data_IF_325808746564
#
_entry.id   IF_325808746564
#
_cell.length_a   1.000
_cell.length_b   1.000
_cell.length_c   1.000
_cell.angle_alpha   90.00
_cell.angle_beta   90.00
_cell.angle_gamma   90.00
#
_symmetry.space_group_name_H-M   'P 1'
#
loop_
_entity.id
_entity.type
_entity.pdbx_description
1 polymer ?
#
# COMPACT_ATOMS: atom_id res chain seq x y z
N UNK A 1 0.49 2.38 -21.54
CA UNK A 1 0.07 1.77 -20.03
C UNK A 1 0.50 0.21 -20.05
N UNK A 2 0.35 -0.89 -20.22
CA UNK A 2 0.53 -2.25 -19.83
C UNK A 2 -0.46 -2.66 -18.96
N UNK A 3 -1.27 -3.92 -19.74
CA UNK A 3 -2.41 -4.54 -19.23
C UNK A 3 -2.87 -6.09 -19.97
N UNK A 4 -2.76 -7.09 -18.70
CA UNK A 4 -2.20 -8.40 -18.56
C UNK A 4 -3.90 -9.22 -19.17
N UNK A 5 -5.12 -8.91 -19.17
CA UNK A 5 -6.02 -9.26 -18.72
C UNK A 5 -6.65 -8.90 -20.39
N UNK A 6 -6.84 -9.84 -21.69
CA UNK A 6 -7.46 -9.26 -22.55
C UNK A 6 -9.05 -8.88 -22.28
N UNK A 7 -9.48 -8.83 -22.17
CA UNK A 7 -11.15 -7.92 -21.63
C UNK A 7 -11.04 -6.80 -20.85
N UNK A 8 -10.00 -6.84 -19.83
CA UNK A 8 -9.80 -5.17 -19.52
C UNK A 8 -8.59 -4.68 -20.30
N UNK A 9 -7.77 -4.82 -21.27
CA UNK A 9 -7.00 -4.39 -22.52
C UNK A 9 -8.24 -3.53 -23.39
N UNK A 10 -8.85 -4.24 -23.37
CA UNK A 10 -10.13 -3.74 -25.11
C UNK A 10 -10.50 -2.85 -24.58
N UNK A 11 -11.25 -2.91 -22.74
CA UNK A 11 -11.69 -1.51 -22.43
C UNK A 11 -11.13 -1.00 -22.12
N UNK A 12 -9.74 -0.62 -21.91
CA UNK A 12 -9.41 0.28 -21.05
C UNK A 12 -8.72 0.94 -22.69
N UNK A 13 -8.28 0.52 -23.47
CA UNK A 13 -8.12 1.28 -25.23
C UNK A 13 -9.45 2.10 -25.53
N UNK A 14 -10.39 1.15 -25.28
CA UNK A 14 -11.79 1.95 -25.81
C UNK A 14 -12.42 2.92 -24.83
N UNK A 15 -12.41 2.87 -23.24
CA UNK A 15 -12.31 4.21 -22.22
C UNK A 15 -11.08 5.34 -22.94
N UNK A 16 -9.98 5.16 -23.70
CA UNK A 16 -9.14 6.24 -23.89
C UNK A 16 -9.85 7.00 -24.94
N UNK A 17 -10.04 5.82 -26.00
CA UNK A 17 -10.68 6.65 -27.60
C UNK A 17 -12.02 7.34 -27.11
N UNK A 18 -12.86 6.53 -26.23
CA UNK A 18 -13.94 8.04 -26.16
C UNK A 18 -14.11 8.94 -25.42
N UNK A 19 -12.67 9.05 -24.65
CA UNK A 19 -12.00 10.36 -24.26
C UNK A 19 -11.18 11.14 -24.68
N UNK A 20 -11.06 10.93 -26.32
CA UNK A 20 -10.35 11.63 -26.89
C UNK A 20 -8.84 11.73 -27.40
N UNK A 21 -8.15 10.23 -26.64
CA UNK A 21 -7.25 9.62 -27.10
C UNK A 21 -7.06 9.50 -28.11
N UNK A 22 -6.74 9.69 -29.57
CA UNK A 22 -6.83 9.33 -30.41
C UNK A 22 -6.08 7.89 -30.78
N UNK A 23 -4.81 8.01 -30.16
CA UNK A 23 -3.89 7.15 -30.28
C UNK A 23 -3.10 6.34 -28.99
N UNK A 24 -4.14 5.59 -28.22
CA UNK A 24 -4.34 5.07 -26.93
C UNK A 24 -2.71 4.34 -26.88
N UNK A 25 -2.12 4.18 -26.06
CA UNK A 25 -0.79 3.35 -26.35
C UNK A 25 -0.75 2.34 -25.26
N UNK A 26 -1.67 1.47 -25.13
CA UNK A 26 -2.06 0.68 -24.16
C UNK A 26 -1.26 -0.99 -24.81
N UNK A 27 -0.41 -1.68 -24.00
CA UNK A 27 0.20 -2.54 -24.73
C UNK A 27 -0.70 -3.93 -23.24
N UNK A 28 -0.87 -4.97 -24.25
CA UNK A 28 -1.49 -6.30 -23.81
C UNK A 28 -0.23 -6.92 -23.38
N UNK A 29 0.31 -6.71 -22.35
CA UNK A 29 1.32 -7.92 -21.75
C UNK A 29 1.32 -8.01 -19.97
N UNK A 30 1.74 -8.97 -19.89
CA UNK A 30 2.42 -9.14 -18.28
C UNK A 30 3.30 -8.12 -17.99
N UNK A 31 3.17 -6.91 -17.24
CA UNK A 31 4.55 -6.16 -16.79
C UNK A 31 4.89 -6.66 -15.90
N UNK A 32 5.29 -7.39 -15.41
CA UNK A 32 5.69 -8.42 -14.54
C UNK A 32 6.48 -9.58 -15.22
N UNK A 33 6.47 -9.69 -16.50
CA UNK A 33 7.16 -10.79 -17.27
C UNK A 33 7.96 -9.98 -17.74
N UNK A 34 8.95 -8.67 -17.60
CA UNK A 34 10.04 -7.70 -18.40
C UNK A 34 10.64 -8.06 -17.16
N UNK A 35 11.88 -8.85 -17.69
CA UNK A 35 13.07 -8.32 -16.27
C UNK A 35 13.58 -7.03 -16.04
N UNK A 36 13.58 -6.45 -15.04
CA UNK A 36 14.33 -5.17 -14.56
C UNK A 36 15.28 -5.06 -14.60
N UNK A 37 16.31 -6.12 -15.32
CA UNK A 37 17.66 -5.42 -15.71
C UNK A 37 17.81 -5.22 -17.22
N UNK A 38 16.83 -5.70 -17.93
CA UNK A 38 16.76 -5.21 -19.01
C UNK A 38 16.39 -4.04 -19.59
N UNK A 39 16.23 -3.21 -18.37
CA UNK A 39 14.80 -1.45 -18.81
C UNK A 39 15.93 -1.02 -18.60
N UNK A 40 16.59 -0.35 -19.72
CA UNK A 40 17.11 0.91 -20.19
C UNK A 40 16.92 2.22 -20.22
N UNK A 41 17.73 3.05 -20.11
CA UNK A 41 17.39 4.90 -19.66
C UNK A 41 16.38 5.39 -20.31
N UNK A 42 16.37 4.61 -21.78
CA UNK A 42 15.41 4.65 -22.75
C UNK A 42 13.81 4.52 -22.52
N UNK A 43 13.79 3.61 -21.78
CA UNK A 43 12.16 2.73 -21.32
C UNK A 43 11.57 3.32 -20.02
N UNK A 44 12.18 4.50 -19.56
CA UNK A 44 11.96 5.53 -18.45
C UNK A 44 10.92 6.17 -18.73
N UNK A 45 10.37 6.49 -17.71
CA UNK A 45 8.82 7.59 -17.25
C UNK A 45 9.61 8.93 -16.43
N UNK A 46 8.75 9.77 -17.08
CA UNK A 46 8.61 11.10 -15.98
C UNK A 46 7.85 11.26 -14.58
N UNK A 47 6.71 10.21 -14.64
CA UNK A 47 5.39 10.27 -14.30
C UNK A 47 5.17 8.54 -14.24
N UNK A 48 4.49 8.21 -12.97
CA UNK A 48 3.85 7.08 -13.08
C UNK A 48 2.76 7.20 -11.77
N UNK A 49 1.69 6.54 -12.00
CA UNK A 49 0.44 6.57 -11.61
C UNK A 49 -0.35 5.56 -11.78
N UNK A 50 -0.32 4.29 -10.50
CA UNK A 50 -0.33 2.84 -10.23
C UNK A 50 -1.50 2.73 -9.01
N UNK A 51 -2.40 2.08 -9.66
CA UNK A 51 -3.25 1.00 -8.81
C UNK A 51 -3.08 -0.45 -8.61
N UNK A 52 -1.97 -1.36 -8.24
CA UNK A 52 -1.51 -2.62 -8.63
C UNK A 52 -2.15 -2.94 -8.04
N UNK A 53 -2.64 -4.46 -8.79
CA UNK A 53 -3.68 -5.27 -8.30
C UNK A 53 -3.47 -5.68 -6.77
N UNK A 54 -4.87 -6.16 -5.91
CA UNK A 54 -4.82 -6.52 -4.38
C UNK A 54 -4.60 -7.40 -4.32
N UNK A 55 -3.80 -8.57 -3.62
CA UNK A 55 -3.40 -10.08 -3.26
C UNK A 55 -3.40 -10.37 -4.17
N UNK A 56 -2.57 -10.24 -4.95
CA UNK A 56 -2.46 -11.53 -5.89
C UNK A 56 -1.18 -12.14 -5.72
N UNK A 57 -0.71 -13.25 -5.84
CA UNK A 57 0.33 -14.06 -5.95
C UNK A 57 1.35 -14.08 -7.38
N UNK A 58 2.73 -14.07 -7.82
CA UNK A 58 3.25 -14.56 -8.90
C UNK A 58 3.94 -15.87 -8.97
N UNK A 59 4.22 -16.33 -10.21
CA UNK A 59 5.07 -18.11 -10.27
C UNK A 59 6.25 -17.48 -10.04
N UNK A 60 7.36 -18.40 -9.38
CA UNK A 60 8.55 -18.60 -8.86
C UNK A 60 9.06 -18.09 -10.56
N UNK A 61 8.89 -18.63 -11.38
CA UNK A 61 10.10 -17.89 -12.82
C UNK A 61 9.55 -16.74 -13.15
N UNK A 62 8.81 -15.70 -12.82
CA UNK A 62 8.59 -14.45 -12.63
C UNK A 62 9.24 -13.68 -11.64
N UNK A 63 9.35 -14.30 -10.68
CA UNK A 63 9.49 -13.74 -9.63
C UNK A 63 11.70 -13.46 -10.10
N UNK A 64 12.42 -14.40 -11.04
CA UNK A 64 13.55 -13.97 -11.48
C UNK A 64 14.00 -12.67 -11.99
N UNK A 65 12.84 -11.73 -12.35
CA UNK A 65 12.52 -10.84 -13.18
C UNK A 65 13.26 -9.79 -12.07
N UNK A 66 13.28 -9.73 -10.99
CA UNK A 66 13.24 -9.26 -9.89
C UNK A 66 14.46 -8.99 -9.00
N UNK A 67 15.48 -8.15 -8.36
CA UNK A 67 16.89 -8.29 -7.24
C UNK A 67 15.87 -8.64 -6.22
N UNK A 68 14.59 -8.36 -5.59
CA UNK A 68 14.06 -8.47 -4.36
C UNK A 68 12.73 -9.63 -4.71
N UNK A 69 13.07 -10.76 -4.88
CA UNK A 69 12.24 -11.88 -5.04
C UNK A 69 11.51 -11.81 -3.79
N UNK A 70 9.83 -12.12 -4.42
CA UNK A 70 8.62 -12.43 -3.79
C UNK A 70 7.59 -12.65 -4.56
N UNK A 71 6.53 -13.57 -4.15
CA UNK A 71 5.69 -13.90 -4.47
C UNK A 71 4.49 -12.80 -4.68
N UNK A 72 4.40 -11.66 -3.73
CA UNK A 72 3.66 -10.32 -3.85
C UNK A 72 3.61 -9.82 -5.03
N UNK A 73 2.72 -9.53 -5.72
CA UNK A 73 2.25 -9.18 -6.62
C UNK A 73 2.77 -7.33 -6.75
N UNK A 74 2.56 -6.74 -5.53
CA UNK A 74 1.88 -5.17 -5.40
C UNK A 74 4.05 -5.03 -5.17
N UNK A 75 4.29 -6.02 -4.33
CA UNK A 75 5.65 -5.46 -4.18
C UNK A 75 6.63 -5.90 -5.20
N UNK A 76 6.47 -6.56 -5.95
CA UNK A 76 7.18 -6.88 -7.79
C UNK A 76 6.31 -5.89 -8.39
N UNK A 77 5.64 -4.56 -8.38
CA UNK A 77 5.03 -3.75 -8.84
C UNK A 77 5.65 -2.34 -8.81
N UNK A 78 5.70 -2.12 -7.61
CA UNK A 78 6.65 -1.54 -6.82
C UNK A 78 8.14 -1.13 -7.46
N UNK A 79 8.77 -2.39 -7.03
CA UNK A 79 10.16 -2.36 -7.70
C UNK A 79 10.18 -2.40 -8.93
N UNK A 80 9.35 -2.18 -9.86
CA UNK A 80 8.94 -1.85 -11.69
C UNK A 80 8.94 -1.03 -11.75
N UNK A 81 7.85 -0.09 -10.74
CA UNK A 81 7.84 1.24 -11.05
C UNK A 81 9.42 2.13 -10.71
N UNK A 82 9.36 1.97 -9.43
CA UNK A 82 11.03 2.56 -9.05
C UNK A 82 11.70 2.15 -10.09
N UNK A 83 12.27 1.47 -10.72
CA UNK A 83 12.91 1.08 -11.94
C UNK A 83 13.27 1.76 -13.38
N UNK A 84 11.57 1.59 -13.63
CA UNK A 84 11.00 2.82 -15.02
C UNK A 84 10.77 4.21 -14.64
N UNK A 85 10.81 4.75 -13.39
CA UNK A 85 11.42 5.60 -13.06
C UNK A 85 12.74 6.54 -13.45
N UNK A 86 12.65 7.68 -14.40
CA UNK A 86 13.82 8.60 -14.53
C UNK A 86 14.35 9.37 -13.16
N UNK A 87 15.57 9.33 -13.35
CA UNK A 87 16.50 10.39 -12.18
C UNK A 87 14.90 11.51 -12.23
N UNK A 88 14.38 12.06 -11.11
CA UNK A 88 13.87 13.09 -10.59
C UNK A 88 12.86 12.92 -11.07
N UNK A 89 12.62 12.11 -11.84
CA UNK A 89 10.84 10.93 -12.04
C UNK A 89 10.05 11.08 -10.68
N UNK A 90 8.72 11.03 -11.10
CA UNK A 90 7.65 11.09 -9.72
C UNK A 90 6.66 10.11 -9.43
N UNK A 91 6.15 9.60 -8.54
CA UNK A 91 4.96 8.02 -8.64
C UNK A 91 4.04 8.90 -7.52
N UNK A 92 2.57 8.23 -8.32
CA UNK A 92 1.77 8.04 -7.03
C UNK A 92 1.50 6.73 -7.50
N UNK A 93 1.43 5.75 -5.83
CA UNK A 93 1.27 4.22 -6.10
C UNK A 93 0.13 4.10 -4.92
N UNK A 94 -1.03 3.76 -5.20
CA UNK A 94 -1.73 2.95 -4.26
C UNK A 94 -1.05 1.31 -3.92
N UNK A 95 -1.15 1.39 -2.41
CA UNK A 95 -0.70 -0.02 -1.94
C UNK A 95 -1.39 -0.50 -0.58
N UNK A 96 -1.37 -1.39 -0.18
CA UNK A 96 -1.78 -2.30 1.15
C UNK A 96 -1.31 -1.61 2.24
N UNK A 97 -2.05 -0.84 3.19
CA UNK A 97 -1.18 0.01 4.25
C UNK A 97 -0.59 -1.44 5.04
N UNK A 98 -0.70 -2.43 4.74
CA UNK A 98 0.39 -3.79 5.56
C UNK A 98 1.38 -3.29 5.08
N UNK A 99 2.15 -2.90 3.84
CA UNK A 99 3.43 -2.79 3.10
C UNK A 99 4.22 -2.04 4.08
N UNK A 100 3.74 -1.17 4.49
CA UNK A 100 4.14 -0.10 5.77
C UNK A 100 5.10 -1.27 7.00
N UNK A 101 4.74 -2.44 7.76
CA UNK A 101 4.82 -2.53 8.66
C UNK A 101 5.12 -4.07 8.60
N UNK A 102 4.81 -4.99 7.53
CA UNK A 102 5.02 -6.08 7.17
C UNK A 102 6.64 -6.32 7.35
N UNK A 103 6.98 -7.40 8.45
CA UNK A 103 8.10 -7.88 8.49
C UNK A 103 8.86 -9.25 7.92
N UNK A 104 8.72 -9.09 7.11
CA UNK A 104 9.08 -10.62 5.97
C UNK A 104 10.40 -9.69 5.17
N UNK A 105 11.23 -10.34 4.90
CA UNK A 105 12.79 -9.99 4.42
C UNK A 105 12.48 -9.29 2.75
N UNK A 106 11.70 -9.57 2.13
CA UNK A 106 11.33 -8.99 0.76
C UNK A 106 10.36 -7.61 1.25
N UNK A 107 9.44 -7.61 2.02
CA UNK A 107 9.14 -5.81 2.08
C UNK A 107 10.27 -5.27 3.16
N UNK A 108 10.92 -5.48 4.12
CA UNK A 108 11.68 -5.19 4.93
C UNK A 108 12.75 -4.00 3.49
N UNK A 109 13.63 -5.32 2.52
CA UNK A 109 14.15 -5.02 1.63
C UNK A 109 13.72 -3.85 0.57
N UNK A 110 12.25 -4.00 -0.04
CA UNK A 110 11.89 -3.02 -0.76
C UNK A 110 11.54 -1.93 0.00
N UNK A 111 11.52 -1.49 1.64
CA UNK A 111 11.11 -0.30 2.14
C UNK A 111 12.69 0.25 1.93
N UNK A 112 13.72 -0.22 2.44
CA UNK A 112 14.77 0.15 2.03
C UNK A 112 15.32 0.71 0.86
N UNK A 113 15.33 -0.16 -0.43
CA UNK A 113 15.10 0.37 -1.81
C UNK A 113 14.37 1.68 -1.56
N UNK A 114 13.26 1.89 -1.77
CA UNK A 114 12.47 2.86 -1.81
C UNK A 114 12.98 4.06 -1.18
N UNK A 115 13.41 4.00 0.61
CA UNK A 115 13.99 4.89 1.16
C UNK A 115 14.88 5.50 0.72
N UNK A 116 16.58 4.58 -0.20
CA UNK A 116 17.38 4.83 0.16
C UNK A 116 17.64 5.54 -1.41
N UNK A 117 16.49 5.29 -2.46
CA UNK A 117 16.50 5.68 -3.84
C UNK A 117 16.21 6.26 -4.32
N UNK A 118 14.47 6.82 -3.52
CA UNK A 118 13.28 7.42 -3.80
C UNK A 118 13.41 8.64 -2.30
N UNK A 119 12.88 9.67 -2.49
CA UNK A 119 12.08 11.01 -1.82
C UNK A 119 10.84 9.96 -1.33
N UNK A 120 10.44 9.61 -0.67
CA UNK A 120 9.06 9.16 -0.25
C UNK A 120 8.98 10.43 0.23
N UNK A 121 7.64 11.12 -0.26
CA UNK A 121 7.79 13.03 0.31
C UNK A 121 6.38 12.70 1.09
N UNK A 122 5.60 12.02 0.75
CA UNK A 122 3.80 11.97 1.37
C UNK A 122 3.90 10.67 1.32
N UNK A 123 2.87 10.16 2.38
CA UNK A 123 1.68 8.98 2.81
C UNK A 123 0.77 9.43 2.70
N UNK A 124 -0.23 9.02 2.09
CA UNK A 124 -2.00 9.41 2.34
C UNK A 124 -2.30 8.00 2.83
N UNK A 125 -2.81 8.11 4.03
CA UNK A 125 -3.38 6.75 4.42
C UNK A 125 -5.01 7.63 4.75
N UNK A 126 -5.38 5.87 3.64
CA UNK A 126 -6.91 6.35 3.27
C UNK A 126 -8.06 5.41 4.60
N UNK A 127 -9.30 5.86 4.62
CA UNK A 127 -10.43 4.89 5.06
C UNK A 127 -10.81 3.75 4.81
N UNK A 128 -11.47 2.33 5.38
CA UNK A 128 -11.43 1.63 4.89
C UNK A 128 -12.34 1.73 3.77
N UNK A 129 -13.03 0.69 3.00
CA UNK A 129 -13.96 0.70 2.34
C UNK A 129 -13.70 2.07 0.78
N UNK A 130 -12.67 2.59 1.05
CA UNK A 130 -11.89 3.57 -0.17
C UNK A 130 -11.94 2.90 -1.48
N UNK A 131 -11.34 1.52 -1.34
CA UNK A 131 -11.18 0.27 -2.59
C UNK A 131 -11.46 -1.07 -2.20
N UNK A 132 -12.55 -1.18 -2.73
CA UNK A 132 -13.41 -2.68 -3.18
C UNK A 132 -12.36 -3.33 -3.27
N UNK A 133 -12.71 -4.55 -2.36
CA UNK A 133 -11.83 -6.11 -3.01
C UNK A 133 -10.53 -5.92 -1.92
N UNK A 134 -9.88 -4.76 -1.86
CA UNK A 134 -8.83 -4.50 -0.73
C UNK A 134 -8.74 -5.99 0.45
N UNK A 135 -9.27 -5.86 1.11
CA UNK A 135 -9.48 -6.43 2.34
C UNK A 135 -8.80 -5.79 3.49
N UNK A 136 -8.31 -5.11 3.47
CA UNK A 136 -7.17 -4.42 4.33
C UNK A 136 -7.21 -2.23 3.93
N UNK A 137 -6.90 -1.70 4.99
CA UNK A 137 -6.59 0.04 4.59
C UNK A 137 -6.08 -0.04 3.25
N UNK A 138 -5.66 1.16 2.77
CA UNK A 138 -4.49 1.31 1.78
C UNK A 138 -4.25 2.89 1.63
N UNK A 139 -2.94 2.72 1.65
CA UNK A 139 -2.47 4.26 1.09
C UNK A 139 -1.70 4.81 -0.19
N UNK A 140 -1.84 6.12 -0.59
CA UNK A 140 -1.10 6.24 -1.19
C UNK A 140 0.16 6.81 -1.40
N UNK A 141 1.05 5.94 -1.75
CA UNK A 141 3.03 6.38 -1.64
C UNK A 141 3.46 7.61 -2.69
N UNK A 142 3.79 8.62 -2.36
CA UNK A 142 4.07 9.75 -3.22
C UNK A 142 5.73 9.61 -3.12
N UNK A 143 6.20 9.62 -4.32
CA UNK A 143 7.85 9.64 -4.30
C UNK A 143 8.16 10.24 -5.53
N UNK A 144 9.73 10.38 -4.92
CA UNK A 144 10.19 11.11 -6.60
C UNK A 144 12.18 9.88 -6.44
N UNK A 145 12.02 9.80 -7.61
CA UNK A 145 13.12 9.13 -7.92
C UNK A 145 14.29 9.56 -7.77
N UNK A 146 15.70 9.49 -7.16
CA UNK A 146 17.05 9.53 -7.66
C UNK A 146 17.99 10.48 -6.48
N UNK A 147 16.84 10.57 -5.00
CA UNK A 147 17.34 11.35 -3.63
C UNK A 147 16.46 10.01 -2.99
N UNK A 148 17.38 9.89 -1.84
CA UNK A 148 17.03 9.28 -0.53
C UNK A 148 16.24 10.02 0.42
N UNK A 149 15.34 9.35 1.09
CA UNK A 149 14.26 10.36 1.63
C UNK A 149 14.94 10.44 2.82
N UNK A 150 14.23 11.81 3.46
CA UNK A 150 15.02 12.37 4.67
C UNK A 150 14.05 12.59 5.69
N UNK A 151 12.54 13.09 5.40
CA UNK A 151 11.19 13.40 5.90
C UNK A 151 10.44 12.88 5.25
N UNK A 152 9.01 12.69 5.62
CA UNK A 152 7.76 12.39 5.04
C UNK A 152 7.06 12.54 5.57
N UNK A 153 6.02 13.07 4.83
CA UNK A 153 4.75 13.43 5.60
C UNK A 153 3.30 13.19 5.50
N UNK A 154 3.28 12.42 6.46
CA UNK A 154 1.53 11.92 6.15
C UNK A 154 0.36 12.30 6.50
N UNK A 155 -0.60 11.84 5.99
CA UNK A 155 -2.01 12.46 6.46
C UNK A 155 -3.05 11.61 6.63
N UNK A 156 -3.34 11.12 7.21
CA UNK A 156 -4.14 10.14 7.64
C UNK A 156 -5.87 11.12 7.62
N UNK A 157 -6.44 10.73 6.58
CA UNK A 157 -7.55 10.79 6.38
C UNK A 157 -8.83 9.93 6.76
N UNK A 158 -9.60 11.13 7.52
CA UNK A 158 -10.63 10.65 8.55
C UNK A 158 -12.04 11.52 7.68
N UNK A 159 -12.72 10.46 7.62
CA UNK A 159 -14.04 10.51 7.59
C UNK A 159 -15.29 10.19 8.39
N UNK A 160 -16.35 11.46 8.61
CA UNK A 160 -17.45 10.82 9.54
C UNK A 160 -18.37 9.85 8.77
N UNK A 161 -18.30 9.16 7.68
CA UNK A 161 -18.48 8.76 7.44
C UNK A 161 -17.96 6.98 6.45
N UNK A 162 -18.61 6.10 6.59
CA UNK A 162 -18.37 5.14 5.81
C UNK A 162 -17.89 4.83 4.15
N UNK A 163 -17.12 4.58 3.64
CA UNK A 163 -17.24 4.35 2.40
C UNK A 163 -17.03 2.82 1.35
N UNK A 164 -17.68 3.18 0.52
CA UNK A 164 -17.84 2.39 -0.19
C UNK A 164 -18.45 2.23 -1.48
N UNK A 165 -19.15 1.46 -2.26
CA UNK A 165 -19.62 1.39 -4.10
C UNK A 165 -20.74 2.67 -3.71
N UNK A 166 -21.81 3.01 -2.71
CA UNK A 166 -22.71 3.98 -2.84
C UNK A 166 -22.10 5.39 -2.43
N UNK A 167 -21.45 5.21 -1.56
CA UNK A 167 -20.68 6.41 -0.97
C UNK A 167 -19.25 6.62 -0.56
N UNK A 168 -18.48 7.01 -2.34
CA UNK A 168 -17.27 7.11 -3.17
C UNK A 168 -16.49 7.81 -2.26
N UNK A 169 -15.64 7.78 -1.77
CA UNK A 169 -14.70 8.93 -1.87
C UNK A 169 -14.77 10.06 -3.10
N UNK A 170 -15.00 11.75 -2.69
CA UNK A 170 -14.91 12.29 -3.54
C UNK A 170 -13.42 13.48 -3.22
N UNK A 171 -13.71 14.48 -4.87
CA UNK A 171 -12.49 16.01 -3.97
C UNK A 171 -12.96 16.43 -3.14
N UNK A 172 -13.90 16.87 -2.33
CA UNK A 172 -14.25 17.77 -1.03
C UNK A 172 -13.53 16.69 -0.11
N UNK A 173 -13.64 15.57 -0.36
CA UNK A 173 -12.94 14.48 0.83
C UNK A 173 -11.70 14.87 1.09
N UNK A 174 -10.89 15.53 -0.18
CA UNK A 174 -9.34 15.36 -0.34
C UNK A 174 -9.09 17.11 -0.44
N UNK A 175 -9.71 17.70 -0.31
CA UNK A 175 -9.68 19.32 -0.25
C UNK A 175 -8.45 19.93 0.89
N UNK A 176 -8.65 19.50 1.88
CA UNK A 176 -8.01 19.67 3.15
C UNK A 176 -6.35 19.35 2.79
N UNK A 177 -6.11 17.90 2.51
CA UNK A 177 -5.19 17.17 2.01
C UNK A 177 -4.34 17.56 0.72
N UNK A 178 -5.10 18.54 0.10
CA UNK A 178 -4.36 18.88 -1.54
C UNK A 178 -3.56 20.56 -1.32
N UNK A 179 -4.83 21.09 -0.13
CA UNK A 179 -4.39 22.42 0.53
C UNK A 179 -2.88 22.21 1.71
N UNK A 180 -2.92 21.75 2.25
CA UNK A 180 -1.40 20.81 3.47
C UNK A 180 -0.70 20.56 2.55
N UNK A 181 -0.56 19.39 1.55
CA UNK A 181 0.19 18.82 1.34
C UNK A 181 1.60 19.93 0.22
N UNK A 182 1.00 21.33 0.40
CA UNK A 182 1.52 22.54 -1.18
C UNK A 182 2.93 22.86 0.34
N UNK A 183 2.31 23.21 1.32
CA UNK A 183 3.23 23.45 2.55
C UNK A 183 3.88 22.44 3.68
N UNK A 184 3.22 20.95 3.76
CA UNK A 184 3.27 19.95 4.41
C UNK A 184 3.39 20.23 5.78
N UNK A 185 2.02 21.52 5.74
CA UNK A 185 1.66 21.69 7.26
C UNK A 185 1.53 20.43 8.28
N UNK A 186 1.97 20.58 9.47
CA UNK A 186 1.35 20.12 10.56
C UNK A 186 -0.31 20.11 10.71
N UNK A 187 -1.31 19.02 10.97
CA UNK A 187 -2.50 19.36 11.47
C UNK A 187 -2.88 17.95 12.29
N UNK A 188 -4.09 18.46 12.82
CA UNK A 188 -4.73 16.96 13.41
C UNK A 188 -4.68 15.58 12.64
N UNK A 189 -5.02 15.91 11.31
CA UNK A 189 -4.80 15.02 10.32
C UNK A 189 -3.69 14.49 9.90
N UNK A 190 -2.76 15.53 10.36
CA UNK A 190 -1.20 15.18 9.04
C UNK A 190 0.25 15.97 10.05
N UNK A 191 0.96 14.99 9.82
CA UNK A 191 2.64 14.88 10.66
C UNK A 191 3.72 14.95 9.83
N UNK A 192 4.90 15.34 10.44
CA UNK A 192 6.45 14.67 9.59
C UNK A 192 6.60 14.02 10.46
N UNK A 193 7.61 13.13 9.72
CA UNK A 193 8.44 11.89 10.30
C UNK A 193 9.73 11.96 9.89
N UNK A 194 10.99 11.95 10.42
CA UNK A 194 12.14 11.96 10.26
C UNK A 194 12.56 10.62 10.34
N UNK A 195 13.22 10.06 9.05
CA UNK A 195 13.61 9.22 8.59
C UNK A 195 14.54 8.18 9.56
N UNK A 196 14.98 9.14 10.49
CA UNK A 196 16.02 8.50 10.99
C UNK A 196 15.33 7.55 12.55
N UNK A 197 14.37 8.01 12.74
CA UNK A 197 13.37 7.45 13.60
C UNK A 197 13.36 6.22 13.45
N UNK A 198 13.10 5.82 11.70
CA UNK A 198 12.95 4.14 11.15
C UNK A 198 13.95 3.48 11.53
N UNK A 199 15.55 4.27 11.79
CA UNK A 199 16.91 3.67 11.56
C UNK A 199 17.60 3.41 13.11
N UNK A 200 16.36 3.98 13.66
CA UNK A 200 16.73 3.45 15.28
C UNK A 200 16.83 1.65 15.54
N UNK A 201 17.52 1.28 16.32
CA UNK A 201 17.49 -0.17 16.83
C UNK A 201 15.95 0.09 17.45
N UNK A 202 15.04 -1.00 17.47
CA UNK A 202 13.94 -1.29 18.33
C UNK A 202 14.46 -1.84 19.90
N UNK A 203 13.74 -0.75 20.75
CA UNK A 203 14.36 -0.58 22.00
C UNK A 203 13.10 -1.65 22.52
N UNK A 204 12.28 -2.24 21.89
CA UNK A 204 11.27 -3.54 22.79
C UNK A 204 12.26 -5.08 22.16
N UNK A 205 12.57 -5.09 23.85
CA UNK A 205 12.52 -6.04 24.88
C UNK A 205 13.13 -7.32 23.65
N UNK A 206 14.18 -8.13 23.68
CA UNK A 206 14.41 -9.48 23.15
C UNK A 206 14.38 -9.83 22.19
N UNK A 207 15.50 -9.61 20.75
CA UNK A 207 15.97 -10.22 20.11
C UNK A 207 16.86 -9.84 19.38
N UNK A 208 18.04 -9.62 19.21
CA UNK A 208 19.53 -9.31 18.80
C UNK A 208 19.33 -8.30 18.17
N UNK A 209 20.25 -7.60 18.31
CA UNK A 209 21.17 -6.46 17.72
C UNK A 209 20.78 -6.33 15.90
N UNK A 210 20.37 -5.98 15.31
CA UNK A 210 21.16 -5.40 14.10
C UNK A 210 20.18 -5.73 12.62
N UNK A 211 19.00 -6.14 13.24
CA UNK A 211 17.90 -5.58 11.55
C UNK A 211 17.17 -4.42 11.31
N UNK A 212 17.50 -3.54 11.03
CA UNK A 212 16.39 -2.04 11.06
C UNK A 212 15.66 -2.92 10.00
N UNK A 213 14.50 -2.97 10.47
CA UNK A 213 13.09 -3.21 10.02
C UNK A 213 11.72 -1.87 9.00
N UNK A 214 12.81 -0.96 8.88
CA UNK A 214 12.44 0.35 7.89
C UNK A 214 10.84 -0.11 8.31
N UNK A 215 10.07 0.01 9.71
CA UNK A 215 9.12 0.23 9.47
C UNK A 215 8.45 1.63 9.45
N UNK A 216 7.70 1.78 8.41
CA UNK A 216 6.94 3.07 8.16
C UNK A 216 5.61 3.56 8.77
N UNK A 217 5.19 2.39 9.31
CA UNK A 217 3.64 2.67 9.98
C UNK A 217 3.93 3.33 11.11
N UNK A 218 3.24 4.60 11.20
CA UNK A 218 3.40 5.93 12.26
C UNK A 218 1.81 5.97 12.52
N UNK A 219 1.36 5.72 13.88
CA UNK A 219 -0.29 6.32 14.22
C UNK A 219 -0.14 7.44 14.65
N UNK A 220 -1.13 7.93 13.93
CA UNK A 220 -1.25 9.39 14.13
C UNK A 220 -1.18 10.05 15.42
N UNK A 221 -0.13 10.58 15.95
CA UNK A 221 0.02 11.35 17.14
C UNK A 221 -0.80 12.28 18.07
N UNK A 222 -1.09 13.06 17.05
CA UNK A 222 -2.53 13.94 17.25
C UNK A 222 -4.00 13.13 18.03
N UNK A 223 -4.24 11.86 17.71
CA UNK A 223 -5.42 11.37 18.06
C UNK A 223 -4.83 11.08 19.42
N UNK A 224 -5.66 11.48 20.01
CA UNK A 224 -5.92 10.76 21.40
C UNK A 224 -6.83 9.83 20.87
N UNK A 225 -6.70 8.33 21.65
CA UNK A 225 -7.32 6.67 21.21
C UNK A 225 -8.20 7.15 22.38
N UNK A 226 -9.80 7.11 21.75
CA UNK A 226 -11.10 7.29 22.44
C UNK A 226 -11.02 5.76 21.29
N UNK A 227 -10.20 4.76 21.78
CA UNK A 227 -10.93 3.36 21.10
C UNK A 227 -10.18 2.26 22.77
N UNK A 228 -11.32 3.16 23.69
CA UNK A 228 -11.07 1.63 24.65
C UNK A 228 -11.21 -0.26 23.94
N UNK A 229 -9.98 -0.32 24.01
CA UNK A 229 -9.36 -1.57 23.55
C UNK A 229 -10.50 -2.62 24.43
N UNK A 230 -11.71 -3.43 24.11
CA UNK A 230 -12.27 -4.02 24.90
C UNK A 230 -10.95 -4.95 25.66
N UNK A 231 -11.37 -5.25 26.83
CA UNK A 231 -10.27 -5.48 28.15
C UNK A 231 -10.12 -7.63 27.30
N UNK A 232 -9.04 -7.46 27.58
CA UNK A 232 -8.69 -9.52 27.11
C UNK A 232 -9.16 -10.02 27.75
N UNK A 233 -9.84 -9.81 28.82
CA UNK A 233 -10.98 -10.59 30.01
C UNK A 233 -12.39 -10.69 29.08
N UNK A 234 -12.78 -9.90 28.89
CA UNK A 234 -14.02 -10.02 27.86
C UNK A 234 -14.38 -10.40 26.47
N UNK A 235 -12.90 -10.69 25.98
CA UNK A 235 -12.87 -11.46 24.55
C UNK A 235 -13.05 -12.51 24.80
N UNK A 236 -12.18 -13.29 25.83
CA UNK A 236 -12.34 -14.27 26.61
C UNK A 236 -13.62 -15.09 26.80
N UNK A 237 -13.87 -14.18 27.75
CA UNK A 237 -15.12 -14.79 27.95
C UNK A 237 -16.59 -14.54 26.73
N UNK A 238 -16.29 -14.12 26.07
CA UNK A 238 -17.12 -13.78 24.28
C UNK A 238 -16.82 -15.38 23.62
N UNK A 239 -15.65 -15.43 23.68
CA UNK A 239 -14.72 -16.77 22.97
C UNK A 239 -15.72 -18.01 23.24
N UNK A 240 -15.56 -18.64 24.85
CA UNK A 240 -15.98 -19.16 26.03
C UNK A 240 -17.58 -19.25 25.41
N UNK A 241 -18.74 -18.68 25.24
CA UNK A 241 -19.94 -18.37 25.15
C UNK A 241 -20.07 -18.85 23.52
N UNK A 242 -19.28 -18.36 22.58
CA UNK A 242 -19.37 -19.03 21.63
C UNK A 242 -18.92 -20.67 21.46
N UNK A 243 -17.69 -20.75 21.81
CA UNK A 243 -17.24 -22.15 22.30
C UNK A 243 -18.52 -23.28 22.74
N UNK A 244 -19.30 -22.70 23.51
CA UNK A 244 -20.02 -23.39 24.57
C UNK A 244 -21.83 -23.61 23.44
N UNK A 245 -21.62 -22.21 22.77
CA UNK A 245 -23.07 -22.30 21.98
C UNK A 245 -22.91 -23.08 20.61
N UNK A 246 -21.20 -23.41 20.10
CA UNK A 246 -21.44 -24.03 18.91
C UNK A 246 -20.95 -25.24 19.49
N UNK A 247 -20.94 -25.92 20.63
CA UNK A 247 -21.09 -27.34 21.62
C UNK A 247 -22.52 -27.89 21.30
N UNK A 248 -23.08 -26.95 21.72
CA UNK A 248 -24.70 -27.60 22.04
C UNK A 248 -25.01 -27.58 20.34
N UNK A 249 -25.05 -27.12 19.37
CA UNK A 249 -24.97 -27.05 18.30
C UNK A 249 -24.54 -28.37 17.35
N UNK A 250 -23.36 -28.67 17.50
CA UNK A 250 -22.98 -29.61 17.13
C UNK A 250 -23.61 -31.22 17.79
N UNK A 251 -23.76 -31.22 18.89
CA UNK A 251 -24.40 -32.03 19.96
C UNK A 251 -25.84 -32.36 19.60
N UNK A 252 -26.87 -31.05 18.73
CA UNK A 252 -28.34 -31.24 18.30
C UNK A 252 -27.89 -31.97 16.45
N UNK A 253 -26.78 -32.03 16.07
CA UNK A 253 -26.51 -32.46 15.01
C UNK A 253 -26.44 -34.22 15.24
N UNK A 254 -25.30 -34.69 16.08
CA UNK A 254 -25.35 -35.27 16.13
C UNK A 254 -26.42 -36.52 16.80
N UNK A 255 -27.67 -36.06 17.44
CA UNK A 255 -28.70 -36.62 18.05
C UNK A 255 -29.32 -36.86 16.47
N UNK A 256 -29.30 -35.81 15.78
CA UNK A 256 -30.25 -36.03 14.30
C UNK A 256 -29.24 -37.32 13.79
N UNK A 257 -28.52 -37.93 13.69
CA UNK A 257 -27.58 -39.47 12.81
C UNK A 257 -28.14 -40.63 13.90
#
# INVERSE_FOLDING_TARGET
GKEKKSLAYIIGIMNMILHGVEAPNIIHTNTLAENLADIQEKDRYNVVLANPPFGGKERAEVQQNFPIKTGETASLFLQHFIKILKAGGKAGVVIKNTFLSNTDNASIALRKELLQNCNLHTVLDLPGGTFTGAGVKTVVLFFEKGKATQNVWFYSLNLDRNLGKTNPLNENDLAEFIELQKTKADSPNSWSVDVSEWLKPSSASHKSSESQTYDLSVKNPNKKEETALRQPQAILEEMKALDEESAEILNSILELI
#
